data_IF_726380915642
#
_entry.id   IF_726380915642
#
_cell.length_a   1.000
_cell.length_b   1.000
_cell.length_c   1.000
_cell.angle_alpha   90.00
_cell.angle_beta   90.00
_cell.angle_gamma   90.00
#
_symmetry.space_group_name_H-M   'P 1'
#
loop_
_entity.id
_entity.type
_entity.pdbx_description
1 polymer ?
#
# COMPACT_ATOMS: atom_id res chain seq x y z
N UNK A 1 31.15 -43.89 -1.97
CA UNK A 1 31.61 -43.59 -3.22
C UNK A 1 32.72 -42.67 -3.66
N UNK A 2 33.91 -42.98 -3.21
CA UNK A 2 34.86 -42.06 -4.00
C UNK A 2 34.79 -40.17 -4.18
N UNK A 3 35.56 -39.50 -3.47
CA UNK A 3 36.83 -39.32 -4.24
C UNK A 3 36.24 -37.67 -5.23
N UNK A 4 37.09 -37.07 -5.56
CA UNK A 4 38.55 -36.25 -4.10
C UNK A 4 38.51 -34.46 -5.03
N UNK A 5 38.95 -33.94 -4.34
CA UNK A 5 39.66 -32.54 -4.91
C UNK A 5 39.67 -32.09 -6.18
N UNK A 6 39.27 -30.52 -5.70
CA UNK A 6 40.98 -29.37 -6.04
C UNK A 6 40.63 -28.11 -5.40
N UNK A 7 42.06 -27.58 -4.70
CA UNK A 7 42.38 -26.67 -4.18
C UNK A 7 42.34 -25.84 -5.80
N UNK A 8 42.31 -24.36 -5.87
CA UNK A 8 43.30 -23.27 -6.24
C UNK A 8 43.08 -22.02 -5.48
N UNK A 9 44.49 -22.06 -4.69
CA UNK A 9 45.11 -20.57 -4.23
C UNK A 9 45.61 -20.19 -6.08
N UNK A 10 45.16 -18.65 -6.06
CA UNK A 10 45.68 -17.71 -6.99
C UNK A 10 45.95 -16.31 -6.02
N UNK A 11 47.63 -16.44 -5.48
CA UNK A 11 48.28 -15.60 -4.95
C UNK A 11 48.74 -14.28 -6.05
N UNK A 12 48.31 -13.43 -5.91
CA UNK A 12 49.06 -12.40 -6.69
C UNK A 12 49.31 -11.42 -5.45
N UNK A 13 50.81 -11.35 -5.60
CA UNK A 13 51.75 -10.49 -4.77
C UNK A 13 51.57 -9.35 -5.79
N UNK A 14 51.65 -7.51 -5.35
CA UNK A 14 51.37 -6.34 -6.28
C UNK A 14 51.65 -5.71 -5.21
N UNK A 15 52.54 -5.25 -4.55
CA UNK A 15 52.80 -4.00 -3.68
C UNK A 15 53.70 -2.98 -4.83
N UNK A 16 53.24 -2.00 -4.93
CA UNK A 16 53.82 -1.12 -5.48
C UNK A 16 53.58 0.14 -4.43
N UNK A 17 54.83 0.56 -3.71
CA UNK A 17 54.91 1.66 -3.00
C UNK A 17 55.53 2.94 -3.87
N UNK A 18 54.24 4.41 -4.11
CA UNK A 18 55.01 5.24 -4.84
C UNK A 18 55.31 6.31 -3.76
N UNK A 19 56.17 6.64 -3.43
CA UNK A 19 56.22 7.60 -2.46
C UNK A 19 56.25 9.09 -3.10
N UNK A 20 54.93 10.05 -3.21
CA UNK A 20 54.97 11.15 -3.54
C UNK A 20 55.15 12.03 -2.33
N UNK A 21 55.21 13.32 -3.15
CA UNK A 21 56.03 14.22 -1.95
C UNK A 21 55.16 15.02 -1.32
N UNK A 22 55.08 15.28 -0.20
CA UNK A 22 54.16 16.49 0.51
C UNK A 22 54.64 17.73 0.26
N UNK A 23 52.67 18.34 0.09
CA UNK A 23 52.77 19.62 -0.01
C UNK A 23 52.09 20.02 1.12
N UNK A 24 52.19 20.89 2.14
CA UNK A 24 51.58 21.70 3.07
C UNK A 24 50.43 22.44 2.72
N UNK A 25 49.25 21.52 3.01
CA UNK A 25 48.10 21.86 2.48
C UNK A 25 47.39 22.44 3.48
N UNK A 26 47.23 23.79 3.94
CA UNK A 26 46.62 24.69 4.75
C UNK A 26 45.26 23.99 5.53
N UNK A 27 45.87 23.32 6.76
CA UNK A 27 44.11 22.81 7.01
C UNK A 27 43.12 23.97 7.90
N UNK A 28 42.37 24.16 6.82
CA UNK A 28 41.44 24.84 6.99
C UNK A 28 40.71 23.87 7.98
N UNK A 29 40.72 23.97 9.62
CA UNK A 29 40.27 23.77 10.75
C UNK A 29 38.51 24.18 10.51
N UNK A 30 37.75 23.07 9.17
CA UNK A 30 36.36 23.59 9.64
C UNK A 30 35.75 23.04 10.54
N UNK A 31 35.15 23.76 11.65
CA UNK A 31 34.35 23.75 12.55
C UNK A 31 33.10 22.70 12.24
N UNK A 32 33.54 21.08 12.20
CA UNK A 32 32.33 20.16 12.20
C UNK A 32 31.44 21.02 13.30
N UNK A 33 30.84 21.54 12.91
CA UNK A 33 29.06 21.86 13.48
C UNK A 33 28.30 20.54 13.52
N UNK A 34 28.55 19.77 14.66
CA UNK A 34 27.57 18.76 15.10
C UNK A 34 26.54 18.77 15.29
N UNK A 35 25.94 19.34 14.42
CA UNK A 35 24.37 19.64 13.88
C UNK A 35 23.83 18.12 14.59
N UNK A 36 23.30 17.95 16.29
CA UNK A 36 23.42 16.53 16.43
C UNK A 36 22.04 16.02 16.11
N UNK A 37 22.00 15.23 15.32
CA UNK A 37 20.55 14.41 14.15
C UNK A 37 19.39 15.12 14.74
N UNK A 38 18.31 16.01 14.59
CA UNK A 38 16.93 16.44 14.62
C UNK A 38 16.00 15.33 14.69
N UNK A 39 15.72 14.45 15.81
CA UNK A 39 15.24 13.43 16.13
C UNK A 39 13.89 13.47 15.37
N UNK A 40 13.79 12.54 14.69
CA UNK A 40 12.79 12.39 13.62
C UNK A 40 11.43 12.17 14.12
N UNK A 41 10.56 12.85 14.21
CA UNK A 41 9.25 12.60 15.20
C UNK A 41 8.66 11.76 14.55
N UNK A 42 8.26 10.67 15.25
CA UNK A 42 7.81 9.20 14.92
C UNK A 42 6.25 9.42 14.67
N UNK A 43 6.26 8.56 13.07
CA UNK A 43 4.74 9.23 12.69
C UNK A 43 4.36 8.23 13.85
N UNK A 44 3.18 8.56 13.88
CA UNK A 44 2.46 7.93 14.77
C UNK A 44 0.74 7.53 13.86
N UNK A 45 0.28 6.47 13.89
CA UNK A 45 -1.55 5.96 13.39
C UNK A 45 -2.19 6.98 14.65
N UNK A 46 -3.52 7.42 13.45
CA UNK A 46 -4.19 8.51 13.93
C UNK A 46 -5.40 7.18 14.85
N UNK A 47 -5.68 8.12 16.21
CA UNK A 47 -6.47 7.19 17.46
C UNK A 47 -7.94 7.04 16.36
N UNK A 48 -8.14 5.86 16.75
CA UNK A 48 -9.46 4.95 16.24
C UNK A 48 -9.33 4.48 15.08
N UNK A 49 -7.70 3.80 14.14
CA UNK A 49 -8.10 3.41 13.23
C UNK A 49 -8.33 2.09 13.76
N UNK A 50 -8.68 1.17 12.68
CA UNK A 50 -9.56 -0.06 12.80
C UNK A 50 -8.78 -0.78 11.58
N UNK A 51 -8.06 -2.08 11.29
CA UNK A 51 -7.50 -2.91 10.44
C UNK A 51 -8.41 -3.36 9.70
N UNK A 52 -8.64 -3.56 8.37
CA UNK A 52 -8.89 -4.93 7.70
C UNK A 52 -8.47 -5.86 7.14
N UNK A 53 -7.06 -5.66 6.78
CA UNK A 53 -6.24 -5.73 5.47
C UNK A 53 -4.76 -5.66 6.18
N UNK A 54 -3.99 -7.10 5.80
CA UNK A 54 -2.47 -6.85 5.93
C UNK A 54 -1.76 -7.59 4.70
N UNK A 55 -0.41 -7.15 4.00
CA UNK A 55 0.32 -7.76 3.13
C UNK A 55 1.35 -7.62 3.25
N UNK A 56 2.03 -8.30 3.32
CA UNK A 56 4.03 -8.12 3.00
C UNK A 56 3.95 -7.69 1.96
N UNK A 57 5.60 -7.04 2.12
CA UNK A 57 5.98 -6.77 0.99
C UNK A 57 7.70 -6.35 1.15
N UNK A 58 8.79 -6.32 0.13
CA UNK A 58 10.07 -6.01 -0.02
C UNK A 58 10.19 -4.94 1.49
N UNK A 59 9.44 -3.69 1.26
CA UNK A 59 9.40 -2.33 1.70
C UNK A 59 8.67 -2.51 2.78
N UNK A 60 7.77 -3.49 3.49
CA UNK A 60 7.29 -3.35 4.96
C UNK A 60 5.90 -4.28 4.89
N UNK A 61 4.67 -3.91 5.44
CA UNK A 61 3.43 -4.55 5.58
C UNK A 61 2.55 -3.61 5.12
N UNK A 62 1.70 -3.37 4.16
CA UNK A 62 0.78 -2.30 3.73
C UNK A 62 -0.44 -2.90 4.61
N UNK A 63 -0.91 -2.22 5.39
CA UNK A 63 -1.82 -2.67 6.43
C UNK A 63 -2.93 -1.28 5.78
N UNK A 64 -4.41 -1.50 5.75
CA UNK A 64 -5.41 -1.32 5.17
C UNK A 64 -6.70 -0.97 6.29
N UNK A 65 -7.16 0.19 6.42
CA UNK A 65 -8.31 0.35 7.31
C UNK A 65 -9.13 1.52 7.42
N UNK A 66 -10.02 1.64 7.98
CA UNK A 66 -10.33 3.28 8.10
C UNK A 66 -9.99 3.59 9.48
N UNK A 67 -10.32 5.11 9.84
CA UNK A 67 -9.93 5.87 11.00
C UNK A 67 -11.79 6.56 11.12
N UNK A 68 -12.09 5.87 11.87
CA UNK A 68 -13.91 6.48 12.59
C UNK A 68 -13.65 7.03 13.36
N UNK A 69 -14.91 8.08 13.69
CA UNK A 69 -15.09 8.88 14.97
C UNK A 69 -16.05 8.29 15.36
N UNK A 70 -16.30 8.08 16.83
CA UNK A 70 -17.08 6.82 17.50
C UNK A 70 -17.39 5.83 16.96
N UNK A 71 -17.03 5.22 15.69
CA UNK A 71 -17.50 4.15 15.16
C UNK A 71 -18.18 4.44 14.04
N UNK A 72 -18.47 5.67 13.76
CA UNK A 72 -18.93 6.97 12.09
C UNK A 72 -18.25 6.88 11.31
N UNK A 73 -18.33 7.24 10.46
CA UNK A 73 -17.77 8.08 9.47
C UNK A 73 -16.65 7.53 8.69
N UNK A 74 -16.28 6.49 8.82
CA UNK A 74 -14.90 5.91 8.15
C UNK A 74 -14.42 6.74 7.20
N UNK A 75 -13.20 6.99 7.45
CA UNK A 75 -11.85 7.55 6.40
C UNK A 75 -10.63 6.45 6.26
N UNK A 76 -10.80 6.02 5.11
CA UNK A 76 -9.54 5.21 4.37
C UNK A 76 -8.97 5.09 5.17
N UNK A 77 -7.70 4.58 5.76
CA UNK A 77 -6.41 4.95 5.89
C UNK A 77 -5.93 3.49 5.75
N UNK A 78 -4.20 3.71 5.37
CA UNK A 78 -3.40 2.96 4.60
C UNK A 78 -1.80 3.61 5.43
N UNK A 79 -1.51 2.34 5.75
CA UNK A 79 0.03 2.97 6.16
C UNK A 79 1.14 1.70 5.91
N UNK A 80 2.36 2.13 6.01
CA UNK A 80 3.12 0.75 5.68
C UNK A 80 3.92 0.96 7.22
N UNK A 81 3.93 -0.43 7.63
CA UNK A 81 4.66 -1.08 8.70
C UNK A 81 6.32 -1.35 8.92
N UNK A 82 7.04 -1.29 9.50
CA UNK A 82 8.39 -2.19 9.40
C UNK A 82 8.13 -3.22 10.12
N UNK A 83 7.76 -4.35 9.62
CA UNK A 83 7.20 -5.86 10.34
C UNK A 83 8.72 -6.20 11.22
N UNK A 84 9.69 -5.31 11.86
CA UNK A 84 10.74 -5.76 12.32
C UNK A 84 10.61 -4.95 13.11
N UNK A 85 10.66 -3.63 13.32
CA UNK A 85 10.54 -2.57 14.32
C UNK A 85 9.23 -2.48 14.99
N UNK A 86 8.46 -2.51 14.20
CA UNK A 86 6.93 -1.87 14.11
C UNK A 86 7.09 -0.32 14.13
N UNK A 87 8.10 0.17 13.57
CA UNK A 87 7.88 1.43 12.84
C UNK A 87 7.17 1.56 11.88
N UNK A 88 6.34 2.81 11.79
CA UNK A 88 5.52 3.32 10.44
C UNK A 88 5.93 4.27 9.33
N UNK A 89 6.21 3.57 8.34
CA UNK A 89 7.28 4.34 7.09
C UNK A 89 6.34 5.85 6.90
N UNK A 90 5.26 5.53 7.00
CA UNK A 90 4.19 6.58 6.10
C UNK A 90 2.62 6.14 6.87
N UNK A 91 1.53 7.19 6.54
CA UNK A 91 0.17 7.40 6.85
C UNK A 91 -0.42 7.85 5.63
N UNK A 92 -1.53 6.97 4.89
CA UNK A 92 -2.15 7.97 4.19
C UNK A 92 -3.86 7.42 3.97
N UNK A 93 -4.45 8.71 4.43
CA UNK A 93 -5.88 8.85 4.40
C UNK A 93 -6.07 9.12 2.92
N UNK A 94 -7.25 7.98 2.45
CA UNK A 94 -7.56 8.42 1.21
C UNK A 94 -8.85 9.05 1.10
N UNK A 95 -8.71 10.22 0.53
CA UNK A 95 -10.00 11.25 0.18
C UNK A 95 -10.83 10.29 -0.03
N UNK A 96 -12.28 11.42 0.59
CA UNK A 96 -13.92 10.90 0.60
C UNK A 96 -14.02 11.61 -0.71
N UNK A 97 -14.75 10.76 -1.38
CA UNK A 97 -15.11 11.52 -3.15
C UNK A 97 -16.26 12.52 -2.21
N UNK A 98 -16.33 13.87 -2.74
CA UNK A 98 -18.05 14.69 -2.70
C UNK A 98 -19.26 13.89 -2.50
N UNK A 99 -20.24 13.93 -1.54
CA UNK A 99 -21.40 13.74 -1.33
C UNK A 99 -21.25 12.23 -1.44
N UNK A 100 -20.24 11.49 -0.67
CA UNK A 100 -20.23 10.23 -0.16
C UNK A 100 -20.00 10.38 1.20
N UNK A 101 -20.97 9.14 2.04
CA UNK A 101 -20.65 9.37 3.64
C UNK A 101 -19.41 8.66 4.06
N UNK A 102 -19.26 7.47 4.10
CA UNK A 102 -17.76 7.07 4.62
C UNK A 102 -16.68 6.42 3.27
N UNK A 103 -15.87 5.91 3.65
CA UNK A 103 -15.14 5.43 2.92
C UNK A 103 -14.28 4.52 3.68
N UNK A 104 -13.67 3.12 3.62
CA UNK A 104 -12.98 1.85 3.49
C UNK A 104 -11.65 1.30 3.11
N UNK A 105 -10.85 1.46 3.26
CA UNK A 105 -9.49 0.56 2.69
C UNK A 105 -9.45 -0.78 3.00
N UNK A 106 -10.27 -1.90 1.92
CA UNK A 106 -10.10 -3.07 2.87
C UNK A 106 -9.46 -3.93 2.69
N UNK A 107 -8.48 -3.70 1.51
CA UNK A 107 -7.64 -4.52 0.95
C UNK A 107 -6.05 -4.07 0.19
N UNK A 108 -5.24 -4.68 0.33
CA UNK A 108 -4.16 -4.15 -0.26
C UNK A 108 -3.48 -5.61 -0.90
N UNK A 109 -2.87 -4.75 -2.48
CA UNK A 109 -1.79 -5.80 -3.04
C UNK A 109 -1.06 -4.67 -3.79
N UNK A 110 0.34 -5.22 -3.76
CA UNK A 110 1.63 -4.91 -4.19
C UNK A 110 1.90 -5.57 -5.64
N UNK A 111 2.35 -4.37 -6.22
CA UNK A 111 2.58 -5.25 -7.43
C UNK A 111 4.07 -3.98 -8.09
N UNK A 112 5.43 -4.19 -8.53
CA UNK A 112 5.87 -3.62 -8.82
C UNK A 112 6.08 -2.87 -7.61
N UNK A 113 6.47 -1.21 -7.97
CA UNK A 113 7.09 -0.17 -6.69
C UNK A 113 5.64 0.39 -6.15
N UNK A 114 4.32 0.12 -6.48
CA UNK A 114 3.14 0.49 -6.29
C UNK A 114 1.88 -0.46 -5.35
N UNK A 115 1.55 0.00 -4.19
CA UNK A 115 0.52 -0.58 -3.60
C UNK A 115 -0.67 -0.36 -4.38
N UNK A 116 -1.73 -1.05 -4.58
CA UNK A 116 -2.80 -1.12 -5.18
C UNK A 116 -4.52 -1.53 -3.88
N UNK A 117 -4.87 -0.24 -3.43
CA UNK A 117 -5.59 -0.36 -2.35
C UNK A 117 -6.56 -0.76 -2.60
N UNK A 118 -7.87 -1.46 -2.35
CA UNK A 118 -8.97 -1.46 -2.59
C UNK A 118 -10.12 -0.76 -1.71
N UNK A 119 -10.79 -0.02 -1.96
CA UNK A 119 -12.14 1.06 -1.07
C UNK A 119 -13.33 0.94 -1.26
N UNK A 120 -14.11 0.82 -0.24
CA UNK A 120 -15.44 0.45 -0.49
C UNK A 120 -15.91 1.60 0.25
N UNK A 121 -16.54 2.23 -0.61
CA UNK A 121 -17.55 3.84 -0.46
C UNK A 121 -19.18 3.88 -0.12
N UNK A 122 -19.60 4.12 1.26
CA UNK A 122 -20.93 4.07 1.11
C UNK A 122 -21.60 5.58 0.83
N UNK A 123 -22.61 5.37 -0.04
CA UNK A 123 -23.40 6.47 -0.48
C UNK A 123 -24.28 7.70 0.84
N UNK A 124 -24.60 6.86 1.33
CA UNK A 124 -25.21 7.11 2.81
C UNK A 124 -25.32 6.45 4.55
N UNK A 125 -25.79 6.46 5.53
CA UNK A 125 -25.52 6.38 6.49
C UNK A 125 -26.69 5.05 6.75
N UNK A 126 -27.48 4.89 6.77
CA UNK A 126 -28.79 4.02 6.70
C UNK A 126 -28.53 3.02 5.44
N UNK A 127 -28.42 1.70 5.82
CA UNK A 127 -27.97 1.08 5.42
C UNK A 127 -28.73 0.36 3.94
N UNK A 128 -30.66 0.81 3.70
CA UNK A 128 -31.23 0.38 3.21
C UNK A 128 -31.43 1.68 1.97
N UNK A 129 -30.73 2.72 2.41
CA UNK A 129 -30.64 3.60 1.46
C UNK A 129 -29.12 4.05 0.42
N UNK A 130 -27.84 3.35 1.42
CA UNK A 130 -26.65 3.18 0.63
C UNK A 130 -26.61 2.31 -0.26
N UNK A 131 -25.63 2.70 -1.26
CA UNK A 131 -24.88 1.91 -2.36
C UNK A 131 -23.43 2.02 -1.63
N UNK A 132 -23.00 1.16 -1.62
CA UNK A 132 -21.53 0.22 -1.84
C UNK A 132 -21.24 0.82 -2.89
N UNK A 133 -19.86 1.52 -3.49
CA UNK A 133 -18.96 1.25 -4.62
C UNK A 133 -17.95 1.29 -4.45
N UNK A 134 -17.03 0.86 -5.41
CA UNK A 134 -16.07 0.03 -5.33
C UNK A 134 -14.71 1.07 -6.21
N UNK A 135 -13.90 1.09 -5.54
CA UNK A 135 -12.39 2.38 -6.40
C UNK A 135 -11.74 1.50 -5.94
N UNK A 136 -10.15 1.48 -7.04
CA UNK A 136 -8.97 1.17 -6.57
C UNK A 136 -8.22 2.70 -6.80
N UNK A 137 -7.16 2.35 -5.49
CA UNK A 137 -6.25 3.60 -5.20
C UNK A 137 -5.11 2.83 -5.70
N UNK A 138 -3.95 3.53 -6.18
CA UNK A 138 -2.66 3.48 -6.51
C UNK A 138 -1.82 4.24 -5.63
N UNK A 139 -1.06 3.61 -5.04
CA UNK A 139 -0.16 4.69 -4.28
C UNK A 139 1.47 3.82 -4.50
N UNK A 140 2.38 5.18 -4.19
CA UNK A 140 3.86 5.11 -4.20
C UNK A 140 4.13 4.06 -2.89
N UNK A 141 4.87 3.01 -2.95
CA UNK A 141 5.15 2.17 -1.68
C UNK A 141 6.19 3.15 -0.94
N UNK A 142 6.82 4.10 -1.66
CA UNK A 142 8.02 4.55 -0.99
C UNK A 142 7.37 5.54 0.17
N UNK A 143 6.30 6.40 -0.06
CA UNK A 143 5.95 7.49 0.25
C UNK A 143 4.36 7.68 1.12
N UNK A 144 3.82 6.52 0.02
CA UNK A 144 2.15 6.49 0.31
C UNK A 144 1.41 7.94 -0.36
N UNK A 145 1.66 8.14 -1.51
CA UNK A 145 1.51 9.58 -2.60
C UNK A 145 0.67 8.80 -3.46
N UNK A 146 -0.54 9.23 -3.28
CA UNK A 146 -1.67 8.55 -4.39
C UNK A 146 -1.45 8.96 -6.14
N UNK A 147 -0.59 8.10 -6.72
CA UNK A 147 -0.44 8.37 -7.83
C UNK A 147 -2.12 8.45 -8.72
N UNK A 148 -3.05 7.89 -8.68
CA UNK A 148 -4.41 7.58 -9.55
C UNK A 148 -5.33 6.67 -8.57
N UNK A 149 -6.38 7.07 -8.85
CA UNK A 149 -7.64 6.97 -8.06
C UNK A 149 -8.93 6.39 -9.26
N UNK A 150 -9.39 4.67 -9.69
CA UNK A 150 -10.27 4.53 -10.54
C UNK A 150 -11.41 4.12 -9.80
N UNK A 151 -12.76 4.84 -10.15
CA UNK A 151 -13.79 4.18 -9.91
C UNK A 151 -14.29 2.92 -10.13
N UNK A 152 -14.32 1.67 -9.87
CA UNK A 152 -14.83 0.59 -10.88
C UNK A 152 -16.24 0.41 -10.73
N UNK A 153 -16.62 -0.33 -12.08
CA UNK A 153 -18.11 -0.29 -12.43
C UNK A 153 -18.08 -1.64 -12.64
N UNK A 154 -19.12 -2.54 -12.24
CA UNK A 154 -19.39 -3.85 -12.59
C UNK A 154 -19.72 -3.91 -13.55
N UNK A 155 -19.05 -4.99 -14.66
CA UNK A 155 -19.81 -4.88 -15.92
C UNK A 155 -20.72 -5.85 -16.43
N UNK A 156 -21.79 -4.94 -17.12
CA UNK A 156 -22.60 -5.50 -17.15
C UNK A 156 -24.26 -5.15 -16.33
N UNK A 157 -23.73 -4.71 -15.87
CA UNK A 157 -24.50 -3.95 -14.47
C UNK A 157 -24.76 -2.78 -14.71
N UNK A 158 -26.59 -2.12 -15.72
CA UNK A 158 -26.83 -1.08 -15.44
C UNK A 158 -27.68 -0.45 -14.67
N UNK A 159 -28.17 -1.32 -13.71
CA UNK A 159 -29.28 -0.21 -12.83
C UNK A 159 -27.94 -0.44 -11.72
N UNK A 160 -29.03 0.76 -10.92
CA UNK A 160 -28.15 1.04 -9.56
C UNK A 160 -27.73 -0.45 -8.48
N UNK A 161 -27.09 -0.09 -8.17
CA UNK A 161 -26.60 -1.19 -7.26
C UNK A 161 -25.21 -1.14 -6.16
N UNK A 162 -25.52 -2.35 -5.20
CA UNK A 162 -23.84 -2.25 -4.03
C UNK A 162 -23.69 -3.37 -3.78
N UNK A 163 -22.16 -2.91 -4.57
CA UNK A 163 -21.25 -3.80 -4.46
C UNK A 163 -20.15 -3.79 -3.07
N UNK A 164 -20.04 -5.31 -2.75
CA UNK A 164 -18.95 -5.59 -1.38
C UNK A 164 -17.66 -6.53 -2.18
N UNK A 165 -17.02 -6.26 -1.32
CA UNK A 165 -15.91 -7.40 -1.48
C UNK A 165 -15.72 -7.96 0.28
N UNK A 166 -15.88 -9.32 0.36
CA UNK A 166 -15.36 -9.69 1.80
C UNK A 166 -14.07 -9.57 2.26
N UNK A 167 -13.33 -9.74 3.40
CA UNK A 167 -12.43 -9.88 3.84
C UNK A 167 -11.75 -11.20 3.40
N UNK A 168 -10.39 -10.65 3.08
CA UNK A 168 -9.23 -12.50 2.66
C UNK A 168 -8.86 -11.79 1.45
N UNK A 169 -7.79 -12.81 1.34
CA UNK A 169 -6.87 -12.53 -0.05
C UNK A 169 -7.09 -12.82 -1.37
N UNK A 170 -8.94 -13.49 -1.54
CA UNK A 170 -8.80 -14.14 -2.62
C UNK A 170 -9.97 -13.18 -3.33
N UNK A 171 -10.53 -12.34 -2.41
CA UNK A 171 -11.13 -10.92 -2.87
C UNK A 171 -10.62 -10.15 -3.62
N UNK A 172 -9.01 -9.59 -3.57
CA UNK A 172 -8.06 -8.59 -4.08
C UNK A 172 -7.22 -9.44 -4.49
N UNK A 173 -6.68 -9.25 -5.89
CA UNK A 173 -5.50 -10.18 -5.66
C UNK A 173 -4.51 -9.92 -7.60
N UNK A 174 -3.57 -9.54 -7.03
CA UNK A 174 -3.06 -9.42 -8.72
C UNK A 174 -2.95 -10.69 -9.10
N UNK A 175 -2.80 -11.05 -10.17
CA UNK A 175 -2.51 -12.16 -11.63
C UNK A 175 -2.52 -11.74 -12.93
N UNK A 176 -1.33 -11.84 -13.14
CA UNK A 176 -1.03 -12.33 -14.38
C UNK A 176 -0.78 -10.65 -15.22
N UNK A 177 -0.39 -10.05 -14.16
CA UNK A 177 -0.60 -7.92 -14.50
C UNK A 177 -1.87 -7.35 -14.32
N UNK A 178 -2.82 -8.69 -13.73
CA UNK A 178 -4.05 -7.66 -13.51
C UNK A 178 -4.63 -7.53 -12.14
N UNK A 179 -5.33 -6.82 -11.52
CA UNK A 179 -6.27 -7.06 -10.79
C UNK A 179 -7.19 -7.75 -10.44
N UNK A 180 -7.52 -8.73 -10.22
CA UNK A 180 -8.32 -9.44 -9.71
C UNK A 180 -9.65 -9.13 -8.34
N UNK A 181 -10.26 -8.25 -8.92
CA UNK A 181 -11.80 -8.23 -8.00
C UNK A 181 -12.85 -9.72 -7.75
N UNK A 182 -13.30 -10.11 -7.25
CA UNK A 182 -14.36 -10.94 -6.46
C UNK A 182 -15.09 -10.60 -5.38
N UNK A 183 -16.12 -10.67 -5.48
CA UNK A 183 -17.42 -10.30 -4.11
C UNK A 183 -18.57 -10.67 -4.58
N UNK A 184 -19.68 -9.77 -3.77
CA UNK A 184 -21.01 -10.06 -4.36
C UNK A 184 -21.46 -8.41 -4.26
N UNK A 185 -22.70 -8.38 -5.21
CA UNK A 185 -23.25 -7.38 -5.23
C UNK A 185 -24.80 -7.39 -5.06
N UNK A 186 -25.67 -7.15 -5.15
CA UNK A 186 -27.43 -6.47 -4.93
C UNK A 186 -27.47 -5.29 -5.82
N UNK A 187 -29.11 -5.95 -6.64
CA UNK A 187 -29.70 -4.55 -7.07
C UNK A 187 -30.52 -4.14 -6.21
N UNK A 188 -30.36 -2.62 -6.33
CA UNK A 188 -31.31 -1.36 -5.31
C UNK A 188 -32.74 -1.80 -5.25
N UNK A 189 -33.30 -2.61 -6.08
CA UNK A 189 -34.59 -3.21 -5.92
C UNK A 189 -34.89 -4.59 -5.92
N UNK A 190 -34.03 -4.95 -5.66
CA UNK A 190 -34.16 -6.43 -5.05
C UNK A 190 -32.65 -6.51 -4.17
N UNK A 191 -33.14 -6.23 -3.28
CA UNK A 191 -31.98 -5.88 -1.79
C UNK A 191 -31.91 -7.47 -1.28
N UNK A 192 -32.20 -8.29 -1.30
CA UNK A 192 -32.78 -9.74 -1.09
C UNK A 192 -31.37 -10.94 -1.68
N UNK A 193 -31.49 -10.16 -3.51
CA UNK A 193 -30.61 -10.94 -3.85
C UNK A 193 -29.05 -10.35 -3.85
N UNK A 194 -28.32 -11.98 -3.73
CA UNK A 194 -27.01 -11.12 -3.44
C UNK A 194 -26.44 -12.06 -5.05
N UNK A 195 -25.69 -11.68 -5.58
CA UNK A 195 -25.17 -11.97 -7.03
C UNK A 195 -23.43 -12.31 -6.87
N UNK A 196 -22.73 -13.00 -7.09
CA UNK A 196 -21.42 -12.67 -7.17
C UNK A 196 -20.92 -12.24 -8.61
N UNK A 197 -20.03 -11.54 -8.44
CA UNK A 197 -19.27 -11.65 -9.43
C UNK A 197 -17.57 -11.39 -9.29
N UNK A 198 -17.02 -11.53 -10.71
CA UNK A 198 -15.78 -11.06 -10.93
C UNK A 198 -15.07 -10.69 -11.68
N UNK A 199 -14.14 -9.46 -11.30
CA UNK A 199 -13.69 -8.36 -12.18
C UNK A 199 -12.13 -8.44 -12.62
N UNK A 200 -11.29 -7.98 -13.74
CA UNK A 200 -10.08 -7.82 -13.77
C UNK A 200 -10.27 -6.15 -14.50
N UNK A 201 -8.69 -5.66 -13.55
CA UNK A 201 -8.37 -4.16 -13.71
C UNK A 201 -7.01 -4.04 -14.07
N UNK A 202 -6.85 -3.93 -15.35
CA UNK A 202 -5.26 -3.75 -15.73
C UNK A 202 -5.00 -2.60 -14.73
N UNK A 203 -3.31 -3.58 -14.57
CA UNK A 203 -2.76 -2.54 -13.59
C UNK A 203 -2.02 -1.50 -14.55
N UNK A 204 -1.64 -1.71 -15.56
CA UNK A 204 -0.99 -0.65 -16.62
C UNK A 204 -2.13 0.45 -17.25
N UNK A 205 -3.25 0.57 -16.74
CA UNK A 205 -4.38 1.34 -17.40
C UNK A 205 -4.57 2.48 -16.48
N UNK A 206 -3.63 2.45 -15.30
CA UNK A 206 -3.40 3.62 -14.25
C UNK A 206 -1.99 4.32 -14.45
N UNK A 207 -1.48 4.18 -15.58
CA UNK A 207 -0.30 5.00 -16.27
C UNK A 207 -0.76 6.37 -16.89
#
# INVERSE_FOLDING_TARGET
>A
MFSNYHLRKCVFVGSWAVAFGGLPVFAHAYEAVTGAPKSESAIRLPKGFRGYGTTSFQGGECVVGDVTQEGMNGRATVYVDDPITHQIKWVKTIPLPPRRYQNRATHCVVFGHSLFVLVQTDTHQQTSLSQTLLSVVRLSSADGAIETTRDEELPGVEEAYSAWVDKGAQGFQEVSGQLKITGQYRLMDDSNKRIPFTMSVPVHDFD
#
